data_IF_387213430300
#
_entry.id   IF_387213430300
#
_cell.length_a   1.000
_cell.length_b   1.000
_cell.length_c   1.000
_cell.angle_alpha   90.00
_cell.angle_beta   90.00
_cell.angle_gamma   90.00
#
_symmetry.space_group_name_H-M   'P 1'
#
loop_
_entity.id
_entity.type
_entity.pdbx_description
1 polymer ?
#
# COMPACT_ATOMS: atom_id res chain seq x y z
N UNK A 1 -10.28 -2.82 23.67
CA UNK A 1 -9.50 -3.86 22.43
C UNK A 1 -9.10 -3.57 21.60
N UNK A 2 -7.78 -4.73 21.38
CA UNK A 2 -6.79 -4.44 19.97
C UNK A 2 -7.20 -4.14 18.66
N UNK A 3 -8.37 -4.49 18.24
CA UNK A 3 -8.86 -4.42 16.92
C UNK A 3 -9.04 -2.94 16.88
N UNK A 4 -9.89 -2.50 17.73
CA UNK A 4 -9.88 -0.86 18.38
C UNK A 4 -8.91 -0.22 18.18
N UNK A 5 -8.14 0.10 18.75
CA UNK A 5 -7.08 0.68 18.81
C UNK A 5 -5.85 0.33 17.44
N UNK A 6 -6.05 -0.36 16.90
CA UNK A 6 -5.43 -0.45 15.40
C UNK A 6 -6.45 -0.32 14.44
N UNK A 7 -7.84 0.11 14.34
CA UNK A 7 -8.58 1.33 13.43
C UNK A 7 -8.10 2.46 14.02
N UNK A 8 -8.33 2.89 15.02
CA UNK A 8 -8.14 4.50 15.38
C UNK A 8 -6.57 4.99 15.10
N UNK A 9 -5.83 3.61 15.08
CA UNK A 9 -4.34 4.35 14.57
C UNK A 9 -4.12 4.53 13.21
N UNK A 10 -4.70 3.32 12.33
CA UNK A 10 -4.93 3.50 10.77
C UNK A 10 -5.73 4.51 10.48
N UNK A 11 -6.69 5.13 11.01
CA UNK A 11 -6.72 6.42 10.39
C UNK A 11 -6.29 7.35 11.19
N UNK A 12 -5.99 7.71 12.48
CA UNK A 12 -4.78 8.91 12.55
C UNK A 12 -3.75 9.03 11.53
N UNK A 13 -2.93 8.15 10.90
CA UNK A 13 -1.87 7.62 10.88
C UNK A 13 -2.42 8.31 9.19
N UNK A 14 -3.41 8.26 9.09
CA UNK A 14 -3.57 7.87 7.42
C UNK A 14 -3.33 6.67 6.48
N UNK A 15 -3.55 5.44 7.19
CA UNK A 15 -2.68 4.70 6.52
C UNK A 15 -4.08 4.06 5.94
N UNK A 16 -3.64 2.76 4.73
CA UNK A 16 -4.86 2.11 3.91
C UNK A 16 -4.83 0.71 4.57
N UNK A 17 -4.03 0.33 4.44
CA UNK A 17 -3.76 -0.89 5.38
C UNK A 17 -2.94 -1.20 7.16
N UNK A 18 -3.36 -2.02 7.95
CA UNK A 18 -2.64 -2.11 8.77
C UNK A 18 -3.06 -3.33 10.14
N UNK A 19 -2.48 -4.37 9.83
CA UNK A 19 -2.48 -5.68 10.24
C UNK A 19 -1.74 -5.96 11.26
N UNK A 20 -1.59 -6.95 12.47
CA UNK A 20 -0.74 -7.31 12.95
C UNK A 20 -0.76 -8.84 12.65
N UNK A 21 0.67 -9.38 13.02
CA UNK A 21 0.80 -11.12 13.23
C UNK A 21 1.20 -11.46 14.17
N UNK A 22 1.40 -12.70 14.45
CA UNK A 22 1.84 -13.39 15.00
C UNK A 22 3.41 -13.66 14.80
N UNK A 23 4.39 -14.36 15.75
CA UNK A 23 5.21 -14.77 15.62
C UNK A 23 5.80 -15.61 14.25
N UNK A 24 4.78 -16.30 13.43
CA UNK A 24 4.78 -16.97 12.66
C UNK A 24 4.51 -16.48 11.36
N UNK A 25 4.06 -15.23 11.28
CA UNK A 25 3.06 -13.73 10.01
C UNK A 25 1.63 -14.74 10.15
N UNK A 26 0.63 -15.28 11.11
CA UNK A 26 -0.45 -15.57 11.14
C UNK A 26 -1.26 -14.49 11.38
N UNK A 27 -2.33 -13.67 10.77
CA UNK A 27 -2.81 -12.55 11.15
C UNK A 27 -3.60 -12.72 12.35
N UNK A 28 -3.60 -12.16 13.30
CA UNK A 28 -3.83 -12.02 15.05
C UNK A 28 -5.27 -11.00 14.75
N UNK A 29 -4.73 -9.57 13.87
CA UNK A 29 -5.90 -8.51 13.31
C UNK A 29 -5.45 -8.04 12.71
N UNK A 30 -6.78 -7.82 11.34
CA UNK A 30 -6.79 -6.51 10.32
C UNK A 30 -7.38 -5.32 10.59
N UNK A 31 -7.01 -4.54 10.78
CA UNK A 31 -8.03 -2.85 11.26
C UNK A 31 -9.09 -2.80 10.49
N UNK A 32 -8.81 -2.66 8.87
CA UNK A 32 -9.79 -2.50 7.58
C UNK A 32 -10.93 -3.49 7.71
N UNK A 33 -10.52 -4.62 7.81
CA UNK A 33 -11.37 -5.71 7.73
C UNK A 33 -11.50 -6.49 8.80
N UNK A 34 -11.89 -6.67 10.26
CA UNK A 34 -11.69 -7.29 11.11
C UNK A 34 -12.22 -8.48 11.43
N UNK A 35 -13.19 -8.92 10.51
CA UNK A 35 -13.76 -10.57 10.24
C UNK A 35 -12.83 -11.27 9.46
N UNK A 36 -12.13 -10.70 8.89
CA UNK A 36 -10.62 -11.40 8.34
C UNK A 36 -9.40 -11.29 9.14
N UNK A 37 -9.63 -13.17 9.22
CA UNK A 37 -8.15 -13.52 10.24
C UNK A 37 -7.67 -14.82 10.26
N UNK A 38 -6.26 -15.31 10.49
CA UNK A 38 -6.47 -16.91 10.47
C UNK A 38 -5.72 -16.62 9.15
N UNK A 39 -5.44 -16.08 8.31
CA UNK A 39 -4.85 -15.94 7.10
C UNK A 39 -3.04 -16.11 7.02
N UNK A 40 -2.52 -16.24 6.49
CA UNK A 40 -0.87 -16.12 6.84
C UNK A 40 -0.38 -15.32 6.00
N UNK A 41 0.92 -14.55 6.24
CA UNK A 41 1.23 -13.32 5.84
C UNK A 41 2.81 -13.37 5.77
N UNK A 42 3.24 -15.07 6.13
CA UNK A 42 4.75 -14.91 5.92
C UNK A 42 5.16 -15.03 4.86
N UNK A 43 4.95 -15.45 4.01
CA UNK A 43 5.13 -14.78 2.24
C UNK A 43 5.19 -13.41 2.12
N UNK A 44 4.42 -12.64 2.23
CA UNK A 44 4.61 -11.22 2.14
C UNK A 44 6.14 -10.66 2.50
N UNK A 45 7.13 -10.66 1.55
CA UNK A 45 8.36 -10.53 1.49
C UNK A 45 9.05 -9.16 2.80
N UNK A 46 7.79 -8.22 3.22
CA UNK A 46 8.44 -7.24 4.37
C UNK A 46 8.36 -8.01 4.81
N UNK A 47 7.12 -8.84 5.44
CA UNK A 47 6.87 -9.54 6.81
C UNK A 47 7.76 -10.56 6.90
N UNK A 48 8.04 -11.60 6.12
CA UNK A 48 9.18 -13.13 6.25
C UNK A 48 10.61 -11.76 6.61
N UNK A 49 10.63 -10.66 6.04
CA UNK A 49 12.17 -10.11 6.18
C UNK A 49 12.40 -9.91 7.77
N UNK A 50 11.35 -9.03 8.16
CA UNK A 50 10.98 -9.05 9.66
C UNK A 50 10.84 -10.21 10.73
N UNK A 51 10.49 -11.03 10.11
CA UNK A 51 10.27 -12.03 10.82
C UNK A 51 11.48 -13.23 11.27
N UNK A 52 12.35 -13.22 9.74
CA UNK A 52 13.96 -13.39 10.05
C UNK A 52 14.86 -12.60 11.01
N UNK A 53 14.69 -11.04 10.26
CA UNK A 53 15.76 -10.47 10.65
C UNK A 53 15.63 -9.47 12.09
N UNK A 54 14.55 -9.29 12.30
CA UNK A 54 13.84 -8.29 13.80
C UNK A 54 14.30 -7.19 13.35
N UNK A 55 14.56 -6.37 11.86
CA UNK A 55 14.89 -5.17 11.93
C UNK A 55 13.62 -4.66 10.94
N UNK A 56 12.98 -2.97 11.26
CA UNK A 56 12.05 -2.53 10.77
C UNK A 56 12.61 -2.63 9.18
N UNK A 57 11.65 -2.65 8.12
CA UNK A 57 11.77 -2.20 6.69
C UNK A 57 10.77 -2.07 6.10
N UNK A 58 10.95 -1.02 5.54
CA UNK A 58 9.98 -0.31 4.65
C UNK A 58 10.30 -0.51 3.17
N UNK A 59 9.56 -0.51 2.31
CA UNK A 59 9.27 -0.70 0.38
C UNK A 59 8.61 -0.82 -0.08
N UNK A 60 8.78 -0.32 -1.34
CA UNK A 60 7.10 -0.09 -2.40
C UNK A 60 7.07 -1.71 -2.88
N UNK A 61 5.89 -2.53 -2.82
CA UNK A 61 5.59 -3.42 -3.24
C UNK A 61 4.29 -3.50 -3.79
N UNK A 62 3.67 -4.82 -4.27
CA UNK A 62 2.94 -5.23 -5.23
C UNK A 62 1.62 -5.92 -4.12
N UNK A 63 1.27 -5.29 -3.88
CA UNK A 63 0.11 -6.64 -3.48
C UNK A 63 -1.28 -6.69 -4.43
N UNK A 64 -1.11 -8.09 -4.39
CA UNK A 64 -1.77 -8.61 -5.30
C UNK A 64 -3.54 -8.92 -4.84
N UNK A 65 -4.17 -8.56 -5.95
CA UNK A 65 -5.57 -8.55 -5.81
C UNK A 65 -6.24 -9.66 -4.66
N UNK A 66 -5.54 -11.17 -4.80
CA UNK A 66 -6.05 -11.58 -3.42
C UNK A 66 -5.65 -11.31 -1.98
N UNK A 67 -4.56 -10.08 -1.92
CA UNK A 67 -4.22 -9.91 -0.82
C UNK A 67 -5.91 -8.54 -0.25
N UNK A 68 -5.68 -7.79 -1.65
CA UNK A 68 -6.57 -6.63 -1.37
C UNK A 68 -8.05 -7.28 -1.11
N UNK A 69 -8.73 -8.37 -1.48
CA UNK A 69 -9.95 -8.59 -1.35
C UNK A 69 -10.03 -8.74 0.03
N UNK A 70 -9.20 -9.24 0.80
CA UNK A 70 -8.93 -9.10 2.05
C UNK A 70 -9.63 -8.07 3.21
N UNK A 71 -8.55 -7.00 2.72
CA UNK A 71 -8.16 -5.35 3.37
C UNK A 71 -10.44 -5.20 3.02
N UNK A 72 -10.75 -4.96 2.11
CA UNK A 72 -11.88 -4.25 1.84
C UNK A 72 -12.21 -4.19 0.01
N UNK A 73 -13.87 -3.90 0.13
CA UNK A 73 -13.93 -3.64 -2.01
C UNK A 73 -13.28 -2.27 -2.16
N UNK A 74 -13.48 -1.29 -1.24
CA UNK A 74 -13.24 -0.04 -1.71
C UNK A 74 -12.13 0.01 -1.78
N UNK A 75 -10.81 -0.66 -1.70
CA UNK A 75 -9.03 -0.73 -1.87
C UNK A 75 -8.94 -1.68 -3.41
N UNK A 76 -9.82 -2.43 -3.28
CA UNK A 76 -9.92 -3.24 -4.35
C UNK A 76 -10.05 -2.53 -5.53
N UNK A 77 -11.52 -1.50 -5.12
CA UNK A 77 -11.98 -0.92 -6.46
C UNK A 77 -10.96 0.35 -6.65
N UNK A 78 -10.29 0.85 -5.61
CA UNK A 78 -8.90 1.67 -6.10
C UNK A 78 -8.15 1.41 -6.72
N UNK A 79 -7.88 -0.13 -6.73
CA UNK A 79 -6.40 -0.52 -7.61
C UNK A 79 -7.17 -1.23 -8.70
N UNK A 80 -8.07 -1.24 -9.26
CA UNK A 80 -8.76 -1.56 -10.63
C UNK A 80 -8.47 -0.17 -11.06
N UNK A 81 -7.56 -0.68 -12.47
CA UNK A 81 -7.78 0.14 -13.80
C UNK A 81 -7.53 -0.87 -14.74
N UNK A 82 -8.67 -0.30 -15.34
CA UNK A 82 -8.88 -0.84 -17.02
C UNK A 82 -7.57 -0.82 -18.15
N UNK A 83 -7.35 -0.89 -18.52
CA UNK A 83 -6.31 -0.81 -19.73
C UNK A 83 -7.36 -0.28 -20.88
N UNK A 84 -6.67 1.13 -21.37
CA UNK A 84 -7.39 2.00 -22.44
C UNK A 84 -6.60 1.55 -23.81
N UNK A 85 -6.68 0.58 -25.02
CA UNK A 85 -5.69 0.55 -25.63
C UNK A 85 -5.92 1.98 -26.55
N UNK A 86 -4.38 2.25 -26.76
CA UNK A 86 -3.78 3.53 -27.74
C UNK A 86 -3.43 3.04 -28.62
N UNK A 87 -3.38 3.78 -30.32
CA UNK A 87 -3.05 3.34 -31.41
C UNK A 87 -1.74 3.10 -31.56
N UNK A 88 -0.78 3.43 -30.41
CA UNK A 88 0.53 3.33 -30.74
C UNK A 88 1.27 2.30 -29.53
N UNK A 89 0.78 1.68 -28.48
CA UNK A 89 0.43 0.70 -27.22
C UNK A 89 0.93 -0.60 -27.97
N UNK A 90 2.60 -0.98 -27.23
CA UNK A 90 3.01 -2.69 -27.57
C UNK A 90 1.23 -3.25 -27.15
N UNK A 91 1.36 -4.11 -28.03
CA UNK A 91 0.07 -5.42 -27.52
C UNK A 91 0.27 -5.78 -26.37
N UNK A 92 -0.26 -5.98 -25.69
CA UNK A 92 -0.08 -6.56 -24.03
C UNK A 92 -1.28 -7.77 -24.17
N UNK A 93 -1.25 -8.63 -23.24
CA UNK A 93 -2.47 -9.74 -22.79
C UNK A 93 -2.82 -9.53 -21.94
N UNK A 94 -2.46 -8.35 -20.54
CA UNK A 94 -3.64 -7.63 -19.77
C UNK A 94 -4.21 -6.51 -20.42
N UNK A 95 -5.47 -6.83 -20.08
CA UNK A 95 -6.60 -5.98 -20.44
C UNK A 95 -7.09 -4.79 -18.88
N UNK A 96 -6.56 -5.70 -18.31
CA UNK A 96 -6.80 -4.50 -16.78
C UNK A 96 -5.67 -4.62 -15.65
N UNK A 97 -5.72 -4.20 -14.90
CA UNK A 97 -4.79 -4.29 -13.55
C UNK A 97 -5.11 -4.32 -12.35
N UNK A 98 -5.46 -5.46 -11.41
CA UNK A 98 -6.08 -5.48 -10.15
C UNK A 98 -5.22 -5.64 -9.39
N UNK A 99 -3.68 -5.56 -9.63
CA UNK A 99 -2.79 -5.25 -8.06
C UNK A 99 -2.24 -3.59 -7.94
N UNK A 100 -1.98 -3.51 -6.77
CA UNK A 100 -1.59 -2.16 -6.06
C UNK A 100 -0.23 -1.73 -6.17
N UNK A 101 0.15 -0.96 -6.73
CA UNK A 101 1.66 -0.78 -5.56
C UNK A 101 1.47 0.07 -4.64
N UNK A 102 2.22 -0.17 -3.39
CA UNK A 102 2.18 0.18 -1.75
C UNK A 102 3.29 0.66 -1.75
N UNK A 103 3.35 1.88 -1.07
CA UNK A 103 4.47 1.87 0.19
C UNK A 103 4.19 1.22 1.35
N UNK A 104 5.29 0.09 2.13
CA UNK A 104 4.33 -0.42 2.92
C UNK A 104 6.02 -0.48 3.89
N UNK A 105 5.65 -0.52 5.45
CA UNK A 105 6.72 -0.76 6.35
C UNK A 105 6.02 -2.26 7.30
N UNK A 106 6.87 -2.83 7.96
CA UNK A 106 6.88 -3.83 8.98
C UNK A 106 7.48 -3.44 9.95
N UNK A 107 6.99 -4.03 11.08
CA UNK A 107 7.93 -4.22 12.49
C UNK A 107 7.69 -4.54 13.18
N UNK A 108 8.63 -5.83 13.64
CA UNK A 108 8.78 -6.44 14.52
C UNK A 108 8.01 -6.14 16.74
N UNK A 109 7.24 -6.48 16.58
CA UNK A 109 6.60 -6.56 17.73
C UNK A 109 7.26 -7.57 18.50
N UNK A 110 8.10 -7.16 20.06
CA UNK A 110 8.33 -7.85 21.49
C UNK A 110 7.16 -7.70 22.53
N UNK A 111 7.46 -9.17 23.16
CA UNK A 111 7.05 -9.13 24.29
C UNK A 111 8.38 -8.29 25.70
N UNK A 112 7.46 -8.23 26.53
CA UNK A 112 8.08 -7.44 28.26
C UNK A 112 9.37 -8.26 27.89
N UNK A 113 9.45 -10.07 27.35
CA UNK A 113 10.87 -10.70 27.71
C UNK A 113 11.61 -10.60 26.85
N UNK A 114 11.21 -9.78 25.50
CA UNK A 114 12.33 -8.97 24.76
C UNK A 114 12.00 -10.09 23.49
N UNK A 115 10.98 -10.99 23.63
CA UNK A 115 10.70 -12.18 22.38
C UNK A 115 9.72 -11.36 21.51
N UNK A 116 10.72 -11.96 20.13
CA UNK A 116 9.04 -11.69 18.92
C UNK A 116 8.32 -12.47 19.03
N UNK A 117 6.89 -11.10 18.82
CA UNK A 117 5.69 -11.75 19.51
C UNK A 117 4.68 -11.95 18.11
N UNK A 118 5.34 -11.16 17.22
CA UNK A 118 4.90 -10.99 15.77
C UNK A 118 4.99 -9.44 15.10
N UNK A 119 4.57 -9.38 13.87
CA UNK A 119 4.82 -8.20 13.17
C UNK A 119 3.80 -7.63 12.88
N UNK A 120 3.78 -6.43 12.92
CA UNK A 120 2.97 -4.98 12.94
C UNK A 120 3.32 -4.53 11.40
N UNK A 121 2.73 -4.69 10.26
CA UNK A 121 2.99 -3.97 8.88
C UNK A 121 1.80 -3.24 8.84
N UNK A 122 1.76 -2.56 7.80
CA UNK A 122 0.86 -0.98 7.40
C UNK A 122 1.44 -0.07 5.84
N UNK A 123 0.52 0.21 5.51
CA UNK A 123 0.90 1.06 4.12
C UNK A 123 -0.22 1.79 3.19
N UNK A 124 0.19 2.41 2.49
CA UNK A 124 -0.75 2.98 1.54
C UNK A 124 -0.73 2.68 0.49
N UNK A 125 -1.59 2.71 -0.69
CA UNK A 125 -1.68 2.78 -1.92
C UNK A 125 -1.34 3.79 -2.43
N UNK A 126 -0.50 3.64 -3.64
CA UNK A 126 -0.13 4.59 -4.81
C UNK A 126 -1.56 4.74 -5.83
N UNK A 127 -2.13 3.50 -6.35
CA UNK A 127 -2.83 3.54 -7.07
C UNK A 127 -3.95 4.69 -6.81
N UNK A 128 -4.26 5.47 -7.88
CA UNK A 128 -5.49 6.20 -7.81
C UNK A 128 -5.14 7.54 -6.41
N UNK A 129 -4.07 7.69 -5.81
CA UNK A 129 -3.38 8.30 -5.06
C UNK A 129 -3.12 9.62 -5.48
N UNK A 130 -3.74 11.03 -5.70
CA UNK A 130 -3.46 12.17 -6.60
C UNK A 130 -2.80 12.72 -5.46
N UNK A 131 -2.91 12.59 -4.09
CA UNK A 131 -2.73 13.42 -3.09
C UNK A 131 -0.66 13.42 -3.08
N UNK A 132 -0.62 12.08 -3.11
CA UNK A 132 1.50 11.95 -3.25
C UNK A 132 1.81 12.72 -5.05
N UNK A 133 1.00 12.87 -5.80
CA UNK A 133 1.48 13.23 -7.20
C UNK A 133 1.40 15.17 -7.05
N UNK A 134 0.76 15.72 -6.59
CA UNK A 134 0.28 16.47 -6.16
C UNK A 134 1.22 17.23 -4.92
N UNK A 135 1.34 16.17 -4.24
CA UNK A 135 2.59 16.82 -3.02
C UNK A 135 4.01 17.05 -3.49
N UNK A 136 4.36 15.76 -4.78
CA UNK A 136 5.60 15.94 -5.86
C UNK A 136 5.46 17.01 -6.17
N UNK A 137 4.64 17.81 -7.24
CA UNK A 137 4.87 18.34 -7.77
C UNK A 137 5.11 20.20 -6.87
N UNK A 138 4.16 20.47 -5.81
CA UNK A 138 4.15 21.13 -5.25
C UNK A 138 5.83 21.24 -4.43
N UNK A 139 6.25 19.90 -4.18
CA UNK A 139 7.81 20.55 -4.14
C UNK A 139 8.76 20.70 -4.79
N UNK A 140 8.64 20.12 -5.84
CA UNK A 140 9.69 20.55 -7.34
C UNK A 140 9.55 21.67 -7.52
N UNK A 141 7.86 22.13 -7.75
CA UNK A 141 7.91 22.99 -8.71
C UNK A 141 7.48 24.48 -7.64
N UNK A 142 7.20 24.26 -6.38
CA UNK A 142 7.00 25.35 -5.29
C UNK A 142 6.07 26.63 -5.97
N UNK A 143 4.80 26.15 -6.66
CA UNK A 143 3.68 27.07 -6.76
C UNK A 143 4.40 28.17 -7.91
N UNK A 144 5.44 27.97 -8.62
CA UNK A 144 5.50 28.44 -10.09
C UNK A 144 4.72 28.48 -10.75
N UNK A 145 4.14 29.46 -11.73
CA UNK A 145 3.05 29.19 -12.56
C UNK A 145 3.84 30.13 -13.82
N UNK A 146 3.95 29.22 -14.76
CA UNK A 146 4.08 29.92 -16.22
C UNK A 146 2.98 30.47 -16.87
N UNK A 147 3.00 31.95 -17.48
CA UNK A 147 1.84 32.51 -17.98
C UNK A 147 0.90 32.30 -17.34
N UNK A 148 0.50 32.25 -15.85
CA UNK A 148 -0.39 32.09 -14.77
C UNK A 148 -1.14 30.79 -15.21
N UNK A 149 -0.32 29.71 -16.01
CA UNK A 149 -0.55 28.66 -15.52
C UNK A 149 0.32 27.81 -14.51
N UNK A 150 -0.60 26.70 -13.97
CA UNK A 150 0.10 26.08 -13.09
C UNK A 150 1.17 24.72 -13.54
N UNK A 151 2.11 24.99 -13.56
CA UNK A 151 3.06 24.35 -13.90
C UNK A 151 3.47 22.72 -13.35
N UNK A 152 3.88 21.68 -14.03
CA UNK A 152 4.94 20.52 -13.19
C UNK A 152 3.18 19.72 -13.31
N UNK A 153 3.93 18.27 -13.78
CA UNK A 153 3.11 16.77 -13.73
C UNK A 153 3.72 16.32 -13.25
N UNK A 154 3.06 14.85 -12.32
CA UNK A 154 4.06 13.89 -11.74
C UNK A 154 3.61 12.42 -11.97
N UNK A 155 3.47 12.12 -12.14
CA UNK A 155 3.24 10.73 -12.73
C UNK A 155 3.74 9.34 -12.06
N UNK A 156 3.47 8.72 -11.27
CA UNK A 156 3.41 7.32 -10.69
C UNK A 156 3.04 5.99 -11.53
N UNK A 157 4.64 5.07 -12.09
CA UNK A 157 3.69 3.85 -12.89
C UNK A 157 3.80 2.86 -11.96
N UNK A 158 2.87 1.71 -12.57
CA UNK A 158 3.28 0.55 -12.50
C UNK A 158 3.68 -0.63 -13.40
N UNK A 159 4.70 -0.85 -13.45
CA UNK A 159 5.68 -1.36 -15.00
C UNK A 159 5.19 -0.39 -15.83
N UNK A 160 4.20 -0.44 -16.96
CA UNK A 160 4.13 0.34 -18.17
C UNK A 160 2.66 1.13 -17.98
N UNK A 161 1.93 0.74 -16.71
CA UNK A 161 0.81 1.04 -16.28
C UNK A 161 0.64 2.85 -15.28
N UNK A 162 0.00 4.04 -15.80
CA UNK A 162 -0.27 5.25 -14.92
C UNK A 162 -0.90 4.67 -13.80
N UNK A 163 -0.79 4.53 -13.24
CA UNK A 163 -1.25 4.66 -11.69
C UNK A 163 -1.94 5.59 -10.56
N UNK A 164 -0.77 7.07 -11.18
CA UNK A 164 -1.35 8.33 -10.32
C UNK A 164 -0.82 9.07 -11.12
N UNK A 165 -1.43 9.93 -11.10
CA UNK A 165 -1.39 11.09 -12.57
C UNK A 165 -1.93 12.51 -12.02
N UNK A 166 -1.61 13.88 -12.09
CA UNK A 166 -1.90 14.90 -11.85
C UNK A 166 -2.15 15.86 -13.28
N UNK A 167 -2.31 14.95 -14.16
CA UNK A 167 -2.74 15.60 -15.62
C UNK A 167 -4.16 16.08 -16.11
#
# INVERSE_FOLDING_TARGET
TLKRQLKEIRKAESLDILTLTDENGQVIARSRNPSVYGDSQAHDELVSRVLSGTQVIGATAIVPRAELVKEGTDITEQAYIKFIPTPKAKPSLETEQTSAMCVKAAAPVFGYDGNLIGVLYGGNLLNRNYKIVDRVKEIVYQEVKYKGKDIGTATIFQGDLRISTNV
#
